data_IF_079492984631
#
_entry.id   IF_079492984631
#
_cell.length_a   1.000
_cell.length_b   1.000
_cell.length_c   1.000
_cell.angle_alpha   90.00
_cell.angle_beta   90.00
_cell.angle_gamma   90.00
#
_symmetry.space_group_name_H-M   'P 1'
#
loop_
_entity.id
_entity.type
_entity.pdbx_description
1 polymer ?
#
# COMPACT_ATOMS: atom_id res chain seq x y z
N UNK A 1 23.26 19.81 -31.79
CA UNK A 1 23.63 18.82 -30.49
C UNK A 1 22.53 18.09 -30.71
N UNK A 2 22.87 16.47 -30.81
CA UNK A 2 21.76 15.60 -31.65
C UNK A 2 21.62 15.09 -30.40
N UNK A 3 19.69 14.72 -31.25
CA UNK A 3 19.01 14.01 -30.03
C UNK A 3 19.12 13.01 -29.12
N UNK A 4 20.13 12.46 -29.94
CA UNK A 4 20.97 11.30 -29.03
C UNK A 4 21.39 11.57 -27.84
N UNK A 5 22.27 12.79 -27.38
CA UNK A 5 22.69 13.42 -26.71
C UNK A 5 21.98 13.87 -25.11
N UNK A 6 21.34 14.50 -25.83
CA UNK A 6 20.03 15.29 -24.95
C UNK A 6 18.87 14.08 -24.20
N UNK A 7 19.23 13.16 -24.59
CA UNK A 7 17.85 11.58 -24.59
C UNK A 7 18.93 11.26 -23.04
N UNK A 8 20.44 10.92 -23.83
CA UNK A 8 21.12 10.50 -22.60
C UNK A 8 21.46 10.71 -21.39
N UNK A 9 21.73 12.64 -21.69
CA UNK A 9 21.73 13.04 -20.47
C UNK A 9 20.72 13.24 -19.77
N UNK A 10 19.12 13.25 -20.54
CA UNK A 10 17.95 12.90 -19.41
C UNK A 10 17.34 11.71 -18.65
N UNK A 11 17.99 10.92 -19.27
CA UNK A 11 17.82 9.12 -18.53
C UNK A 11 18.96 8.92 -17.64
N UNK A 12 20.20 9.71 -17.69
CA UNK A 12 21.33 9.88 -16.76
C UNK A 12 20.99 10.58 -15.20
N UNK A 13 20.03 11.68 -15.96
CA UNK A 13 19.41 12.58 -14.67
C UNK A 13 18.10 11.73 -14.22
N UNK A 14 17.54 11.08 -14.46
CA UNK A 14 16.00 10.16 -14.31
C UNK A 14 17.47 9.22 -13.49
N UNK A 15 18.10 8.72 -14.12
CA UNK A 15 18.75 7.31 -13.23
C UNK A 15 19.25 7.93 -11.47
N UNK A 16 20.10 9.22 -11.83
CA UNK A 16 20.08 9.87 -10.65
C UNK A 16 19.60 9.98 -9.28
N UNK A 17 18.32 10.65 -9.98
CA UNK A 17 17.56 10.64 -9.21
C UNK A 17 16.46 9.92 -8.41
N UNK A 18 16.38 8.79 -9.29
CA UNK A 18 15.83 7.40 -8.61
C UNK A 18 17.23 6.93 -7.44
N UNK A 19 18.00 6.97 -8.00
CA UNK A 19 19.49 6.34 -6.98
C UNK A 19 19.85 7.09 -5.93
N UNK A 20 19.45 8.79 -6.14
CA UNK A 20 19.02 9.41 -4.77
C UNK A 20 18.05 9.12 -4.00
N UNK A 21 16.65 8.97 -4.31
CA UNK A 21 15.87 8.54 -3.96
C UNK A 21 16.02 7.50 -2.86
N UNK A 22 16.59 6.36 -3.76
CA UNK A 22 16.66 5.00 -3.31
C UNK A 22 17.67 5.11 -2.25
N UNK A 23 19.15 5.41 -1.87
CA UNK A 23 19.88 6.29 -1.40
C UNK A 23 19.36 6.78 -0.17
N UNK A 24 18.15 7.71 -0.39
CA UNK A 24 18.12 8.30 0.86
C UNK A 24 16.95 7.41 1.31
N UNK A 25 16.06 6.69 1.19
CA UNK A 25 15.43 5.49 1.73
C UNK A 25 15.95 4.47 2.82
N UNK A 26 17.41 4.51 2.58
CA UNK A 26 18.19 3.50 3.10
C UNK A 26 18.72 4.35 4.92
N UNK A 27 18.45 5.93 4.56
CA UNK A 27 18.69 6.99 5.76
C UNK A 27 17.37 7.35 6.84
N UNK A 28 16.39 6.99 6.16
CA UNK A 28 14.98 7.38 6.31
C UNK A 28 14.19 6.88 7.81
N UNK A 29 14.86 5.04 7.69
CA UNK A 29 14.10 4.77 8.86
C UNK A 29 15.49 4.33 9.64
N UNK A 30 15.67 4.63 11.38
CA UNK A 30 16.80 4.34 12.12
C UNK A 30 16.97 2.87 12.07
N UNK A 31 17.01 2.07 12.99
CA UNK A 31 17.61 0.91 13.21
C UNK A 31 16.40 0.10 13.71
N UNK A 32 16.38 0.90 14.76
CA UNK A 32 14.88 0.75 15.33
C UNK A 32 14.38 2.07 15.42
N UNK A 33 12.67 0.90 14.99
CA UNK A 33 11.61 2.13 14.74
C UNK A 33 10.85 2.18 15.98
N UNK A 34 10.05 3.39 16.51
CA UNK A 34 8.85 3.13 17.54
C UNK A 34 8.09 4.30 16.69
N UNK A 35 6.92 4.17 17.85
CA UNK A 35 5.79 4.89 17.51
C UNK A 35 6.09 6.34 17.75
N UNK A 36 6.79 6.78 18.48
CA UNK A 36 7.31 8.49 18.37
C UNK A 36 8.18 8.98 17.25
N UNK A 37 9.06 8.04 16.79
CA UNK A 37 9.58 8.01 15.56
C UNK A 37 8.78 8.67 14.17
N UNK A 38 8.04 7.72 14.66
CA UNK A 38 6.60 7.58 13.54
C UNK A 38 5.70 9.13 13.35
N UNK A 39 5.54 9.45 14.69
CA UNK A 39 4.35 10.52 15.01
C UNK A 39 5.66 12.03 15.21
N UNK A 40 6.56 11.95 15.30
CA UNK A 40 7.61 13.29 14.60
C UNK A 40 8.20 13.56 13.05
N UNK A 41 7.69 12.51 12.44
CA UNK A 41 7.44 13.03 11.09
C UNK A 41 7.26 13.66 10.18
N UNK A 42 7.40 14.36 9.58
CA UNK A 42 6.95 15.92 9.25
C UNK A 42 5.68 15.50 8.19
N UNK A 43 4.98 16.41 8.13
CA UNK A 43 3.82 16.53 7.79
C UNK A 43 3.66 17.57 6.54
N UNK A 44 2.96 17.56 5.43
CA UNK A 44 2.56 18.53 4.43
C UNK A 44 1.92 19.35 5.15
N UNK A 45 2.26 20.81 4.69
CA UNK A 45 1.07 22.14 5.25
C UNK A 45 -0.41 21.76 4.10
N UNK A 46 -1.46 21.68 4.48
CA UNK A 46 -2.50 21.76 4.26
C UNK A 46 -2.79 23.30 3.82
N UNK A 47 -3.83 23.05 2.53
CA UNK A 47 -4.35 24.42 2.03
C UNK A 47 -5.83 25.07 2.89
N UNK A 48 -6.21 26.08 2.60
CA UNK A 48 -7.37 26.76 3.28
C UNK A 48 -8.41 26.39 3.42
N UNK A 49 -8.39 25.94 1.74
CA UNK A 49 -9.48 24.90 1.81
C UNK A 49 -9.82 23.75 1.89
N UNK A 50 -8.78 22.67 2.10
CA UNK A 50 -8.24 21.80 2.46
C UNK A 50 -9.20 21.52 4.65
N UNK A 51 -8.27 22.85 4.91
CA UNK A 51 -8.68 22.64 6.25
C UNK A 51 -9.81 23.19 6.58
N UNK A 52 -10.43 23.72 5.58
CA UNK A 52 -12.07 23.98 5.68
C UNK A 52 -13.37 22.19 5.08
N UNK A 53 -12.47 21.71 5.16
CA UNK A 53 -13.36 20.06 4.75
C UNK A 53 -13.82 19.25 6.22
N UNK A 54 -14.64 18.88 6.44
CA UNK A 54 -15.04 18.49 7.88
C UNK A 54 -14.10 17.41 8.08
N UNK A 55 -13.39 16.13 7.65
CA UNK A 55 -12.72 15.31 7.73
C UNK A 55 -11.41 16.20 7.83
N UNK A 56 -10.99 17.35 7.93
CA UNK A 56 -9.79 17.89 7.52
C UNK A 56 -9.35 17.46 9.01
N UNK A 57 -9.99 17.09 10.22
CA UNK A 57 -9.43 17.36 11.66
C UNK A 57 -8.70 16.12 11.86
N UNK A 58 -9.09 15.06 11.14
CA UNK A 58 -8.24 13.77 11.20
C UNK A 58 -6.74 13.94 10.75
N UNK A 59 -6.50 14.59 10.15
CA UNK A 59 -4.85 15.17 9.65
C UNK A 59 -4.26 15.66 10.87
N UNK A 60 -4.94 16.33 11.56
CA UNK A 60 -4.01 17.11 12.66
C UNK A 60 -3.65 15.80 14.37
N UNK A 61 -4.61 15.00 13.95
CA UNK A 61 -4.53 13.66 14.55
C UNK A 61 -3.25 13.01 15.20
N UNK A 62 -2.70 12.79 16.12
CA UNK A 62 -1.23 11.56 16.32
C UNK A 62 -1.65 10.34 15.56
N UNK A 63 -0.27 9.75 14.67
CA UNK A 63 -0.92 8.65 14.38
C UNK A 63 -1.11 7.50 15.34
N UNK A 64 -2.25 6.36 15.16
CA UNK A 64 -2.30 5.46 16.02
C UNK A 64 -1.15 4.67 16.00
N UNK A 65 -0.92 4.18 17.33
CA UNK A 65 0.25 3.59 17.32
C UNK A 65 0.51 2.33 17.13
N UNK A 66 1.31 2.11 16.06
CA UNK A 66 1.73 0.27 15.95
C UNK A 66 2.28 -0.73 17.60
N UNK A 67 1.36 -1.87 17.14
CA UNK A 67 1.44 -2.59 18.30
C UNK A 67 3.24 -3.15 18.64
N UNK A 68 3.25 -2.91 19.95
CA UNK A 68 4.42 -2.80 20.02
C UNK A 68 5.20 -4.33 19.88
N UNK A 69 4.36 -5.56 19.56
CA UNK A 69 4.78 -6.87 19.05
C UNK A 69 5.05 -6.65 17.92
N UNK A 70 3.93 -5.73 16.85
CA UNK A 70 4.20 -5.58 15.44
C UNK A 70 5.68 -5.03 14.75
N UNK A 71 6.10 -4.29 16.19
CA UNK A 71 7.39 -3.03 16.15
C UNK A 71 8.49 -4.13 16.42
N UNK A 72 8.74 -4.70 17.35
CA UNK A 72 9.45 -5.54 17.90
C UNK A 72 9.82 -6.91 16.85
N UNK A 73 9.13 -7.27 15.96
CA UNK A 73 9.15 -8.39 14.75
C UNK A 73 9.84 -7.24 13.71
N UNK A 74 9.31 -6.19 13.51
CA UNK A 74 9.96 -5.04 12.31
C UNK A 74 11.39 -4.85 12.77
N UNK A 75 12.01 -4.49 13.97
CA UNK A 75 12.81 -4.33 14.39
C UNK A 75 13.80 -5.59 14.92
N UNK A 76 13.38 -6.36 14.96
CA UNK A 76 14.26 -7.77 15.00
C UNK A 76 14.70 -8.07 13.35
N UNK A 77 14.28 -7.35 12.48
CA UNK A 77 15.06 -7.59 11.31
C UNK A 77 14.34 -8.53 10.50
N UNK A 78 14.80 -8.91 9.13
CA UNK A 78 14.11 -9.95 8.26
C UNK A 78 13.98 -11.12 8.52
N UNK A 79 12.94 -11.70 8.69
CA UNK A 79 12.21 -12.81 8.15
C UNK A 79 13.61 -14.32 7.74
N UNK A 80 13.43 -15.43 8.06
CA UNK A 80 13.90 -16.26 7.10
C UNK A 80 13.01 -16.57 6.11
N UNK A 81 14.13 -16.28 4.72
CA UNK A 81 13.33 -16.50 2.95
C UNK A 81 11.93 -17.58 3.12
N UNK A 82 12.66 -18.96 3.67
CA UNK A 82 11.93 -19.81 3.44
C UNK A 82 10.01 -19.87 4.31
N UNK A 83 10.20 -18.65 5.09
CA UNK A 83 8.95 -18.44 6.36
C UNK A 83 7.83 -17.69 5.28
N UNK A 84 7.98 -16.86 3.84
CA UNK A 84 7.66 -15.95 2.91
C UNK A 84 7.18 -16.86 2.02
N UNK A 85 5.56 -16.06 2.34
CA UNK A 85 4.78 -16.66 0.92
C UNK A 85 5.13 -16.58 -0.28
N UNK A 86 5.74 -17.36 -1.13
CA UNK A 86 6.11 -17.58 -2.74
C UNK A 86 4.39 -16.77 -3.09
N UNK A 87 4.82 -15.91 -4.19
CA UNK A 87 3.72 -15.44 -5.25
C UNK A 87 2.92 -16.36 -6.01
N UNK A 88 3.74 -16.95 -6.33
CA UNK A 88 2.71 -18.24 -6.84
C UNK A 88 1.88 -19.14 -5.83
N UNK A 89 1.97 -19.03 -4.42
CA UNK A 89 0.97 -19.76 -3.62
C UNK A 89 0.07 -18.54 -3.03
N UNK A 90 -0.24 -17.00 -3.54
CA UNK A 90 -1.10 -16.01 -3.32
C UNK A 90 -2.01 -16.59 -2.59
N UNK A 91 -2.42 -18.15 -3.45
CA UNK A 91 -4.09 -18.72 -3.06
C UNK A 91 -4.18 -18.94 -1.86
N UNK A 92 -3.10 -19.00 -0.89
CA UNK A 92 -3.52 -19.92 0.10
C UNK A 92 -3.46 -18.26 1.75
N UNK A 93 -3.11 -17.55 0.74
CA UNK A 93 -4.49 -16.41 1.57
C UNK A 93 -5.73 -16.49 1.85
N UNK A 94 -6.58 -17.35 1.09
CA UNK A 94 -7.67 -17.68 1.47
C UNK A 94 -8.20 -19.34 2.40
N UNK A 95 -6.86 -19.74 2.70
CA UNK A 95 -6.83 -20.83 3.49
C UNK A 95 -7.24 -20.09 5.14
N UNK A 96 -8.06 -21.12 6.15
CA UNK A 96 -8.13 -21.09 7.08
C UNK A 96 -6.93 -20.69 8.25
N UNK A 97 -7.12 -20.11 9.12
CA UNK A 97 -6.14 -20.18 9.79
C UNK A 97 -4.71 -18.83 9.24
N UNK A 98 -3.44 -18.78 9.59
CA UNK A 98 -2.27 -18.36 9.37
C UNK A 98 -1.49 -18.78 9.03
N UNK A 99 -0.56 -17.97 8.22
CA UNK A 99 0.40 -18.30 7.04
C UNK A 99 2.09 -18.40 8.80
N UNK A 100 3.37 -18.55 7.87
CA UNK A 100 3.93 -18.92 8.62
C UNK A 100 4.67 -17.33 9.25
N UNK A 101 4.25 -16.32 8.04
CA UNK A 101 4.49 -14.64 8.57
C UNK A 101 3.71 -14.10 8.16
N UNK A 102 2.69 -13.51 9.62
CA UNK A 102 1.57 -12.65 9.14
C UNK A 102 2.62 -11.35 9.26
N UNK A 103 3.05 -11.03 10.05
CA UNK A 103 3.83 -9.46 9.83
C UNK A 103 5.22 -10.20 9.84
N UNK A 104 6.26 -9.38 8.62
CA UNK A 104 7.81 -9.22 8.85
C UNK A 104 8.21 -8.71 7.48
N UNK A 105 9.63 -9.18 6.58
CA UNK A 105 10.03 -8.59 5.76
C UNK A 105 10.99 -9.63 5.71
N UNK A 106 11.70 -9.91 3.91
CA UNK A 106 12.81 -10.09 3.51
C UNK A 106 12.95 -10.17 2.07
N UNK A 107 14.89 -10.37 2.04
CA UNK A 107 15.01 -10.35 0.67
C UNK A 107 15.35 -11.74 0.21
N UNK A 108 14.73 -12.35 -1.20
CA UNK A 108 13.97 -12.69 -1.47
C UNK A 108 15.34 -13.58 -2.19
N UNK A 109 15.66 -15.46 -2.54
CA UNK A 109 17.23 -15.90 -2.83
C UNK A 109 17.20 -15.29 -4.32
N UNK A 110 16.00 -14.94 -4.82
CA UNK A 110 15.90 -15.42 -6.28
C UNK A 110 15.92 -13.44 -6.81
N UNK A 111 16.13 -12.62 -6.11
CA UNK A 111 16.37 -11.11 -6.12
C UNK A 111 14.87 -10.47 -6.51
N UNK A 112 13.91 -10.97 -5.91
CA UNK A 112 12.69 -10.44 -5.01
C UNK A 112 13.06 -10.01 -4.00
N UNK A 113 11.57 -9.28 -2.86
CA UNK A 113 11.39 -9.46 -2.19
C UNK A 113 10.31 -9.42 -1.18
N UNK A 114 9.78 -9.45 -0.47
CA UNK A 114 8.74 -9.60 0.36
C UNK A 114 8.36 -8.83 1.68
N UNK A 115 6.96 -8.54 1.83
CA UNK A 115 6.69 -7.99 2.86
C UNK A 115 5.21 -8.62 3.33
N UNK A 116 5.10 -8.74 4.46
CA UNK A 116 3.58 -9.05 5.11
C UNK A 116 3.10 -8.15 6.23
N UNK A 117 2.14 -7.81 6.76
CA UNK A 117 1.48 -7.37 7.51
C UNK A 117 0.06 -8.34 8.23
N UNK A 118 -0.22 -7.96 9.33
CA UNK A 118 -1.53 -8.33 9.91
C UNK A 118 -1.89 -7.22 10.96
N UNK A 119 -2.71 -6.25 10.36
CA UNK A 119 -3.48 -5.30 11.73
C UNK A 119 -5.05 -6.17 11.61
N UNK A 120 -5.45 -6.14 13.19
CA UNK A 120 -6.53 -5.88 13.70
C UNK A 120 -6.98 -4.37 13.74
N UNK A 121 -8.30 -4.52 13.19
CA UNK A 121 -8.96 -2.89 13.35
C UNK A 121 -10.29 -3.42 14.22
N UNK A 122 -10.43 -3.30 15.20
CA UNK A 122 -11.92 -3.27 15.51
C UNK A 122 -12.56 -1.91 15.82
N UNK A 123 -13.86 -2.28 15.65
CA UNK A 123 -15.05 -2.03 14.51
C UNK A 123 -15.48 -1.51 14.02
N UNK A 124 -14.02 -1.90 12.82
CA UNK A 124 -14.12 -1.84 11.07
C UNK A 124 -15.46 -2.89 10.95
N UNK A 125 -15.44 -2.83 9.82
CA UNK A 125 -16.42 -3.73 9.07
C UNK A 125 -15.98 -3.89 7.41
N UNK A 126 -16.47 -5.05 6.56
CA UNK A 126 -16.33 -5.10 5.86
C UNK A 126 -16.43 -3.90 4.66
N UNK A 127 -18.01 -3.21 5.08
CA UNK A 127 -18.27 -2.25 4.09
C UNK A 127 -18.00 -1.31 4.09
N UNK A 128 -17.22 -0.78 5.66
CA UNK A 128 -16.21 0.60 5.68
C UNK A 128 -15.03 0.71 4.90
N UNK A 129 -14.19 -0.83 4.80
CA UNK A 129 -13.20 -0.74 3.65
C UNK A 129 -13.63 -0.92 2.36
N UNK A 130 -14.69 -1.36 2.42
CA UNK A 130 -15.12 -1.10 0.53
C UNK A 130 -15.72 -0.01 0.20
N UNK A 131 -16.23 0.70 1.31
CA UNK A 131 -16.63 2.71 0.85
C UNK A 131 -15.28 3.30 1.11
N UNK A 132 -13.92 2.78 1.76
CA UNK A 132 -13.18 3.49 1.92
C UNK A 132 -12.48 3.78 0.98
N UNK A 133 -11.94 2.61 -0.10
CA UNK A 133 -11.27 2.18 -1.33
C UNK A 133 -11.89 2.93 -2.20
N UNK A 134 -12.98 3.56 -2.12
CA UNK A 134 -13.98 4.06 -3.15
C UNK A 134 -14.30 5.43 -3.03
N UNK A 135 -14.19 5.84 -1.49
CA UNK A 135 -14.07 7.66 -1.16
C UNK A 135 -12.97 7.98 -1.44
N UNK A 136 -11.99 7.60 -0.92
CA UNK A 136 -10.59 7.96 -0.61
C UNK A 136 -10.30 8.50 -1.64
N UNK A 137 -9.83 7.91 -2.90
CA UNK A 137 -9.19 8.06 -4.25
C UNK A 137 -10.12 9.68 -4.88
N UNK A 138 -11.05 10.29 -4.15
CA UNK A 138 -11.75 11.11 -5.18
C UNK A 138 -11.37 12.34 -4.73
N UNK A 139 -10.31 12.61 -3.37
CA UNK A 139 -10.15 13.92 -3.07
C UNK A 139 -8.77 13.33 -2.25
N UNK A 140 -7.35 14.81 -2.55
CA UNK A 140 -6.28 14.38 -2.25
C UNK A 140 -6.70 14.44 -0.92
N UNK A 141 -6.88 15.31 0.07
CA UNK A 141 -7.09 15.07 1.42
C UNK A 141 -7.59 13.42 2.18
N UNK A 142 -8.29 13.20 1.21
CA UNK A 142 -8.95 11.76 1.64
C UNK A 142 -8.07 11.16 2.10
N UNK A 143 -7.01 11.20 1.22
CA UNK A 143 -6.25 10.16 1.01
C UNK A 143 -4.83 10.34 2.34
N UNK A 144 -4.51 11.90 2.25
CA UNK A 144 -3.63 12.02 3.52
C UNK A 144 -4.06 11.88 4.68
N UNK A 145 -5.17 11.90 4.59
CA UNK A 145 -5.74 11.64 6.52
C UNK A 145 -5.70 10.35 6.72
N UNK A 146 -5.42 9.46 5.42
CA UNK A 146 -4.78 8.12 5.94
C UNK A 146 -3.08 8.00 6.54
N UNK A 147 -2.62 8.88 6.26
CA UNK A 147 -1.25 8.31 6.49
C UNK A 147 -0.44 9.84 6.60
N UNK A 148 -0.52 10.51 7.53
CA UNK A 148 -1.01 12.08 7.25
C UNK A 148 1.18 12.51 7.05
N UNK A 149 1.41 11.11 7.64
CA UNK A 149 3.33 11.09 7.32
C UNK A 149 4.05 10.81 6.40
N UNK A 150 2.98 10.07 5.74
CA UNK A 150 3.35 9.10 4.05
C UNK A 150 2.95 9.90 2.79
N UNK A 151 1.68 9.92 2.94
CA UNK A 151 0.60 10.44 1.71
C UNK A 151 0.30 11.74 1.46
N UNK A 152 0.58 11.92 0.10
CA UNK A 152 0.73 13.76 0.34
C UNK A 152 -0.99 13.79 -0.94
N UNK A 153 -1.10 12.99 -1.38
CA UNK A 153 -2.21 13.32 -2.16
C UNK A 153 -2.69 12.14 -2.92
N UNK A 154 -4.17 12.46 -3.90
CA UNK A 154 -3.99 11.05 -4.96
C UNK A 154 -5.01 11.50 -5.91
N UNK A 155 -4.84 10.86 -7.20
CA UNK A 155 -6.15 11.22 -7.96
C UNK A 155 -6.45 10.17 -8.65
N UNK A 156 -7.98 9.58 -8.91
CA UNK A 156 -8.20 9.10 -10.07
C UNK A 156 -8.23 8.44 -11.68
N UNK A 157 -7.87 7.47 -11.82
CA UNK A 157 -7.64 7.58 -13.98
C UNK A 157 -9.35 8.00 -13.89
N UNK A 158 -10.25 7.89 -12.98
CA UNK A 158 -11.68 7.81 -13.60
C UNK A 158 -12.23 7.83 -12.97
N UNK A 159 -12.64 9.12 -12.23
CA UNK A 159 -13.19 9.58 -10.67
C UNK A 159 -14.67 9.19 -10.74
N UNK A 160 -15.41 9.27 -11.90
CA UNK A 160 -17.19 9.43 -12.29
C UNK A 160 -16.96 7.48 -11.90
N UNK A 161 -16.59 6.87 -12.09
CA UNK A 161 -16.52 5.20 -12.00
C UNK A 161 -16.31 4.78 -10.77
N UNK A 162 -15.90 5.28 -9.39
CA UNK A 162 -16.24 5.08 -8.10
C UNK A 162 -17.42 5.53 -7.58
N UNK A 163 -18.28 6.92 -8.36
CA UNK A 163 -19.40 7.39 -7.83
C UNK A 163 -20.58 7.07 -9.06
N UNK A 164 -20.14 5.86 -9.89
CA UNK A 164 -21.40 5.07 -10.21
C UNK A 164 -21.70 3.90 -9.44
N UNK A 165 -22.89 3.91 -8.90
CA UNK A 165 -23.90 3.47 -8.05
C UNK A 165 -25.21 2.30 -9.52
N UNK A 166 -24.88 2.17 -10.35
CA UNK A 166 -25.67 1.10 -11.30
C UNK A 166 -24.76 0.09 -11.28
N UNK A 167 -25.02 -1.16 -10.60
CA UNK A 167 -24.63 -2.26 -10.40
C UNK A 167 -23.69 -2.98 -9.91
N UNK A 168 -22.76 -2.18 -9.81
CA UNK A 168 -21.07 -2.57 -9.28
C UNK A 168 -21.09 -2.82 -7.88
N UNK A 169 -20.92 -4.40 -7.43
CA UNK A 169 -20.62 -3.81 -6.06
C UNK A 169 -19.57 -3.31 -5.82
N UNK A 170 -19.15 -2.29 -4.05
CA UNK A 170 -18.40 -1.68 -3.88
C UNK A 170 -16.95 -2.53 -3.52
N UNK A 171 -17.26 -4.33 -3.42
CA UNK A 171 -16.16 -4.86 -2.82
C UNK A 171 -15.01 -5.20 -4.63
N UNK A 172 -16.05 -4.96 -5.68
CA UNK A 172 -15.03 -5.16 -6.97
C UNK A 172 -15.30 -4.00 -7.75
N UNK A 173 -15.42 -3.00 -7.24
CA UNK A 173 -15.32 -1.31 -7.91
C UNK A 173 -13.82 -1.20 -8.12
N UNK A 174 -13.16 -1.48 -7.72
CA UNK A 174 -11.76 -1.15 -7.91
C UNK A 174 -10.87 -1.96 -9.03
N UNK A 175 -11.91 -3.05 -9.53
CA UNK A 175 -10.75 -3.76 -10.79
C UNK A 175 -11.28 -3.22 -11.85
N UNK A 176 -9.65 -2.98 -12.37
CA UNK A 176 -9.87 -2.69 -13.85
C UNK A 176 -9.52 -0.63 -13.92
N UNK A 177 -9.09 -0.75 -12.52
CA UNK A 177 -8.94 0.82 -12.31
C UNK A 177 -7.78 0.91 -11.78
N UNK A 178 -7.36 2.52 -12.19
CA UNK A 178 -5.90 2.68 -11.92
C UNK A 178 -6.20 4.48 -10.82
N UNK A 179 -5.21 4.25 -9.68
CA UNK A 179 -5.21 5.11 -8.85
C UNK A 179 -3.52 6.12 -9.20
N UNK A 180 -3.36 7.14 -9.06
CA UNK A 180 -1.92 7.96 -9.02
C UNK A 180 -1.93 8.87 -7.56
N UNK A 181 -1.60 8.06 -6.52
CA UNK A 181 -0.85 8.67 -5.04
C UNK A 181 0.17 9.11 -5.32
N UNK A 182 0.61 10.24 -4.58
CA UNK A 182 1.97 10.96 -4.26
C UNK A 182 2.09 10.47 -2.92
N UNK A 183 3.38 9.65 -2.76
CA UNK A 183 3.38 9.27 -1.59
C UNK A 183 4.91 9.18 -1.12
N UNK A 184 5.28 8.95 0.37
CA UNK A 184 7.02 8.42 0.73
C UNK A 184 7.07 9.52 2.17
N UNK A 185 7.52 8.60 3.00
CA UNK A 185 7.56 8.90 4.07
C UNK A 185 8.33 10.09 4.25
N UNK A 186 9.28 10.76 3.50
CA UNK A 186 10.16 12.14 3.63
C UNK A 186 9.62 13.02 2.07
N UNK A 187 8.46 14.00 2.90
CA UNK A 187 7.74 15.07 1.73
C UNK A 187 8.78 15.46 0.58
N UNK A 188 10.51 15.29 0.70
CA UNK A 188 11.04 15.38 -0.14
C UNK A 188 11.10 14.09 -1.31
N UNK A 189 11.43 13.05 -0.78
CA UNK A 189 10.89 11.49 -1.64
C UNK A 189 9.73 11.37 -1.75
N UNK A 190 8.83 12.11 -2.01
CA UNK A 190 7.32 11.70 -2.36
C UNK A 190 7.36 11.17 -3.33
N UNK A 191 7.06 10.31 -4.05
CA UNK A 191 6.73 9.76 -6.06
C UNK A 191 5.53 9.47 -5.78
N UNK A 192 5.08 10.31 -6.76
CA UNK A 192 4.15 9.68 -7.98
C UNK A 192 3.79 8.28 -8.30
N UNK A 193 3.14 7.40 -7.68
CA UNK A 193 2.86 6.04 -8.13
C UNK A 193 1.77 5.61 -8.84
N UNK A 194 1.64 4.94 -9.83
CA UNK A 194 0.75 4.23 -10.17
C UNK A 194 -0.06 3.30 -9.72
N UNK A 195 -0.81 2.80 -9.71
CA UNK A 195 -1.70 1.66 -8.45
C UNK A 195 -2.69 1.64 -8.98
N UNK A 196 -2.89 0.23 -10.22
CA UNK A 196 -3.48 -0.57 -10.92
C UNK A 196 -4.49 -1.84 -10.10
N UNK A 197 -5.00 -1.90 -10.54
CA UNK A 197 -6.09 -3.03 -9.72
C UNK A 197 -6.63 -3.90 -10.53
N UNK A 198 -6.64 -4.94 -10.03
CA UNK A 198 -6.88 -6.65 -10.51
C UNK A 198 -7.64 -7.32 -9.82
N UNK A 199 -7.88 -8.27 -10.70
CA UNK A 199 -9.16 -9.63 -9.91
C UNK A 199 -7.97 -10.29 -9.71
N UNK A 200 -8.60 -11.39 -8.52
CA UNK A 200 -7.96 -12.03 -7.92
C UNK A 200 -7.42 -13.67 -8.96
N UNK A 201 -7.98 -13.62 -10.12
CA UNK A 201 -8.13 -14.18 -11.37
C UNK A 201 -6.32 -14.39 -11.79
N UNK A 202 -5.40 -13.36 -11.46
CA UNK A 202 -4.40 -12.69 -11.63
C UNK A 202 -3.64 -14.03 -11.09
N UNK A 203 -4.15 -14.65 -9.83
CA UNK A 203 -3.59 -15.81 -9.01
C UNK A 203 -3.69 -17.04 -9.45
N UNK A 204 -4.71 -17.02 -10.33
CA UNK A 204 -5.39 -18.41 -10.35
C UNK A 204 -6.54 -18.43 -9.65
N UNK A 205 -6.98 -17.64 -8.17
CA UNK A 205 -8.30 -18.12 -7.61
C UNK A 205 -9.56 -17.69 -8.59
N UNK A 206 -10.37 -18.41 -8.28
CA UNK A 206 -11.72 -18.37 -9.10
C UNK A 206 -12.64 -17.76 -8.06
N UNK A 207 -13.71 -17.72 -8.89
CA UNK A 207 -14.92 -17.05 -7.81
C UNK A 207 -15.49 -18.03 -7.09
N UNK A 208 -15.45 -19.15 -7.49
CA UNK A 208 -16.10 -20.35 -6.58
C UNK A 208 -14.93 -20.29 -5.18
N UNK A 209 -13.69 -20.61 -5.33
CA UNK A 209 -12.64 -20.08 -4.08
C UNK A 209 -12.84 -19.28 -3.45
N UNK A 210 -12.75 -18.21 -3.71
CA UNK A 210 -13.39 -16.47 -2.61
C UNK A 210 -15.18 -17.11 -2.01
N UNK A 211 -15.79 -17.63 -2.92
CA UNK A 211 -17.11 -17.49 -2.07
C UNK A 211 -17.03 -18.61 -0.97
N UNK A 212 -15.93 -19.47 -1.31
CA UNK A 212 -15.81 -20.66 -0.32
C UNK A 212 -14.99 -20.12 0.85
N UNK A 213 -14.22 -19.33 1.04
CA UNK A 213 -13.16 -18.70 1.96
C UNK A 213 -14.13 -18.26 3.10
N UNK A 214 -13.27 -17.40 3.88
CA UNK A 214 -13.49 -16.90 4.63
C UNK A 214 -13.08 -15.34 4.68
N UNK A 215 -12.54 -15.20 3.56
CA UNK A 215 -12.07 -13.91 2.98
C UNK A 215 -13.21 -12.83 2.76
N UNK A 216 -13.55 -12.05 3.30
CA UNK A 216 -14.86 -10.94 3.20
C UNK A 216 -14.61 -10.31 2.13
N UNK A 217 -13.35 -9.68 1.68
CA UNK A 217 -13.08 -8.58 0.19
C UNK A 217 -11.62 -8.62 0.52
N UNK A 218 -11.12 -7.62 -0.61
CA UNK A 218 -9.66 -7.84 -1.08
C UNK A 218 -9.10 -6.39 -2.07
N UNK A 219 -8.26 -6.29 -1.57
CA UNK A 219 -7.45 -5.42 -3.12
C UNK A 219 -6.26 -5.44 -3.07
N UNK A 220 -6.43 -6.08 -4.69
CA UNK A 220 -5.00 -6.62 -4.95
C UNK A 220 -5.01 -5.58 -6.70
N UNK A 221 -3.75 -5.01 -6.22
CA UNK A 221 -3.18 -3.93 -7.70
C UNK A 221 -1.29 -4.10 -7.50
N UNK A 222 -1.09 -4.03 -8.73
CA UNK A 222 0.29 -3.44 -8.73
C UNK A 222 0.55 -1.91 -8.64
N UNK A 223 1.69 -1.71 -7.68
CA UNK A 223 2.28 -0.39 -7.70
C UNK A 223 3.93 -0.05 -8.68
N UNK A 224 3.57 1.00 -9.35
CA UNK A 224 4.57 1.06 -10.48
C UNK A 224 5.08 2.55 -10.52
N UNK A 225 6.33 2.95 -9.72
CA UNK A 225 6.54 4.38 -10.12
C UNK A 225 6.52 5.30 -11.39
N UNK A 226 5.69 6.29 -11.28
CA UNK A 226 5.39 7.17 -12.69
C UNK A 226 6.80 7.42 -13.23
N UNK A 227 7.65 8.04 -12.59
CA UNK A 227 9.03 8.82 -13.35
C UNK A 227 10.37 8.45 -12.57
N UNK A 228 11.32 7.52 -12.46
CA UNK A 228 11.18 6.63 -14.00
C UNK A 228 9.86 5.51 -13.56
N UNK A 229 9.25 5.18 -14.76
CA UNK A 229 8.68 4.16 -14.90
C UNK A 229 9.17 2.73 -14.36
N UNK A 230 8.71 2.58 -13.52
CA UNK A 230 9.76 0.87 -12.77
C UNK A 230 8.45 0.37 -11.90
N UNK A 231 8.54 -0.78 -11.83
CA UNK A 231 7.25 -1.93 -11.02
C UNK A 231 8.19 -2.02 -9.92
N UNK A 232 7.34 -1.38 -8.44
CA UNK A 232 7.62 -1.78 -7.22
C UNK A 232 7.68 -2.97 -6.70
N UNK A 233 6.37 -3.20 -6.60
CA UNK A 233 5.70 -4.40 -6.31
C UNK A 233 4.27 -4.86 -6.67
N UNK A 234 3.89 -6.00 -6.56
CA UNK A 234 2.09 -6.35 -6.78
C UNK A 234 2.09 -6.68 -4.94
N UNK A 235 0.87 -6.45 -4.45
CA UNK A 235 0.23 -6.51 -3.36
C UNK A 235 -1.04 -6.93 -3.53
N UNK A 236 -1.73 -7.91 -2.42
CA UNK A 236 -2.74 -8.98 -2.36
C UNK A 236 -3.14 -8.37 -0.62
N UNK A 237 -4.23 -7.63 -0.53
CA UNK A 237 -4.93 -6.74 0.37
C UNK A 237 -6.26 -8.29 0.69
N UNK A 238 -5.97 -8.80 2.00
CA UNK A 238 -7.09 -10.24 2.22
C UNK A 238 -7.77 -9.89 3.35
N UNK A 239 -9.10 -9.26 3.48
CA UNK A 239 -9.70 -8.93 4.66
C UNK A 239 -10.60 -9.92 5.00
N UNK A 240 -10.28 -10.65 6.33
CA UNK A 240 -11.88 -11.42 6.51
C UNK A 240 -12.64 -10.72 8.32
N UNK A 241 -13.71 -10.98 7.93
CA UNK A 241 -14.09 -10.61 9.74
C UNK A 241 -13.82 -11.34 10.67
N UNK A 242 -13.59 -10.80 11.59
CA UNK A 242 -13.56 -11.33 13.14
C UNK A 242 -14.13 -10.91 13.64
N UNK A 243 -14.12 -11.62 15.41
CA UNK A 243 -14.90 -11.03 16.05
C UNK A 243 -14.31 -9.78 17.16
N UNK A 244 -14.85 -8.87 16.84
CA UNK A 244 -15.07 -7.22 17.11
C UNK A 244 -14.63 -6.37 15.82
N UNK A 245 -13.97 -7.07 14.49
CA UNK A 245 -13.61 -5.83 13.53
C UNK A 245 -13.47 -7.28 12.46
N UNK A 246 -12.16 -6.57 12.09
CA UNK A 246 -11.59 -7.49 10.94
C UNK A 246 -10.01 -7.38 11.37
N UNK A 247 -9.55 -8.75 10.51
CA UNK A 247 -8.25 -8.65 10.11
C UNK A 247 -7.82 -8.26 8.55
N UNK A 248 -6.89 -7.26 8.55
CA UNK A 248 -6.42 -6.81 7.46
C UNK A 248 -5.07 -7.63 7.22
N UNK A 249 -5.10 -8.43 5.95
CA UNK A 249 -3.98 -9.11 5.80
C UNK A 249 -3.47 -8.77 4.53
N UNK A 250 -1.99 -8.18 4.90
CA UNK A 250 -1.05 -7.50 3.86
C UNK A 250 -0.03 -8.55 2.99
N UNK A 251 -0.16 -8.53 1.74
CA UNK A 251 1.33 -9.20 1.73
C UNK A 251 1.40 -8.99 -0.09
N UNK A 252 3.11 -8.03 0.16
CA UNK A 252 3.57 -7.40 -0.77
C UNK A 252 4.83 -8.18 -1.73
N UNK A 253 4.71 -8.19 -3.03
CA UNK A 253 5.80 -9.04 -3.60
C UNK A 253 6.45 -7.99 -4.24
N UNK A 254 7.71 -7.56 -3.67
CA UNK A 254 8.99 -6.47 -4.68
C UNK A 254 9.25 -7.20 -5.79
N UNK A 255 9.45 -6.15 -6.92
CA UNK A 255 10.06 -6.51 -8.51
C UNK A 255 8.94 -7.23 -9.20
N UNK A 256 8.20 -7.88 -9.13
CA UNK A 256 6.83 -7.57 -9.51
C UNK A 256 6.25 -6.84 -9.90
N UNK A 257 5.29 -7.40 -11.09
CA UNK A 257 4.37 -6.49 -12.00
C UNK A 257 3.35 -7.78 -12.40
N UNK A 258 2.73 -7.10 -13.40
CA UNK A 258 1.28 -8.24 -14.23
C UNK A 258 1.74 -7.97 -15.22
N UNK A 259 1.75 -9.00 -16.80
CA UNK A 259 1.86 -9.15 -17.71
C UNK A 259 0.89 -10.59 -18.37
N UNK A 260 0.71 -10.08 -19.25
CA UNK A 260 -0.40 -10.86 -20.03
C UNK A 260 -1.85 -11.59 -18.98
N UNK A 261 -1.89 -11.26 -17.93
CA UNK A 261 -2.76 -11.20 -16.68
C UNK A 261 -2.38 -12.09 -15.53
N UNK A 262 -0.70 -12.09 -15.71
CA UNK A 262 -0.42 -13.23 -14.92
C UNK A 262 0.44 -12.15 -13.68
N UNK A 263 1.34 -12.73 -13.02
CA UNK A 263 1.75 -11.84 -11.88
C UNK A 263 3.30 -12.73 -12.67
N UNK A 264 4.46 -12.10 -12.93
CA UNK A 264 5.95 -11.72 -13.33
C UNK A 264 6.88 -11.02 -12.62
N UNK A 265 8.14 -11.57 -12.81
CA UNK A 265 9.08 -10.90 -12.03
C UNK A 265 9.17 -9.45 -13.44
N UNK A 266 9.69 -7.99 -12.96
CA UNK A 266 10.27 -7.49 -13.09
C UNK A 266 11.60 -7.83 -14.01
N UNK A 267 11.82 -7.05 -15.22
CA UNK A 267 13.07 -7.44 -15.95
C UNK A 267 14.30 -5.81 -15.71
N UNK A 268 13.52 -4.90 -14.81
CA UNK A 268 14.18 -3.97 -14.45
C UNK A 268 15.54 -4.15 -13.45
N UNK A 269 16.36 -3.50 -13.82
CA UNK A 269 18.08 -3.61 -13.25
C UNK A 269 17.60 -3.32 -11.66
N UNK A 270 16.72 -2.38 -11.57
CA UNK A 270 16.45 -1.71 -9.98
C UNK A 270 14.49 -1.73 -9.43
N UNK A 271 15.07 -2.39 -8.44
CA UNK A 271 16.02 -2.18 -7.25
C UNK A 271 16.83 -3.13 -7.71
N UNK A 272 18.43 -2.37 -6.57
CA UNK A 272 19.34 -3.54 -6.67
C UNK A 272 19.05 -4.63 -5.43
N UNK A 273 19.67 -5.65 -5.35
CA UNK A 273 19.67 -6.53 -4.54
C UNK A 273 19.73 -5.92 -2.86
N UNK A 274 20.26 -4.63 -2.41
CA UNK A 274 20.52 -4.33 -1.50
C UNK A 274 19.54 -3.14 -1.15
N UNK A 275 18.99 -2.59 -2.29
CA UNK A 275 17.95 -1.91 -1.91
C UNK A 275 16.38 -2.33 -1.82
N UNK A 276 16.19 -3.86 -2.13
CA UNK A 276 15.13 -4.74 -1.55
C UNK A 276 14.78 -4.84 -0.37
N UNK A 277 16.29 -5.18 0.06
CA UNK A 277 15.81 -4.83 1.80
C UNK A 277 15.54 -3.86 2.27
N UNK A 278 15.68 -2.76 2.27
CA UNK A 278 15.29 -1.50 2.54
C UNK A 278 14.17 -1.64 1.96
N UNK A 279 13.72 -1.76 0.76
CA UNK A 279 12.65 -1.39 0.61
C UNK A 279 11.08 -2.63 0.84
N UNK A 280 11.89 -3.58 1.25
CA UNK A 280 10.58 -4.54 1.98
C UNK A 280 10.42 -3.82 3.40
N UNK A 281 11.27 -3.58 4.47
CA UNK A 281 11.49 -2.93 5.29
C UNK A 281 10.58 -1.97 5.56
N UNK A 282 10.77 -0.65 4.88
CA UNK A 282 10.32 -0.06 4.34
C UNK A 282 8.49 0.14 4.18
N UNK A 283 8.32 -1.19 3.15
CA UNK A 283 7.05 -1.44 2.81
C UNK A 283 6.22 -2.17 4.02
N UNK A 284 7.14 -2.22 4.72
CA UNK A 284 6.43 -3.07 5.93
C UNK A 284 5.98 -2.29 7.12
N UNK A 285 6.71 -1.41 7.45
CA UNK A 285 6.41 0.08 8.48
C UNK A 285 5.31 0.73 7.83
N UNK A 286 5.43 0.79 6.31
CA UNK A 286 4.22 1.73 5.90
C UNK A 286 2.99 0.94 5.91
N UNK A 287 3.11 -0.08 5.66
CA UNK A 287 1.71 -0.72 5.77
C UNK A 287 1.41 -1.09 7.19
N UNK A 288 2.34 -1.09 8.10
CA UNK A 288 1.71 -1.26 9.89
C UNK A 288 0.93 0.54 10.26
N UNK A 289 2.03 1.41 9.59
CA UNK A 289 2.21 2.50 9.89
C UNK A 289 0.06 3.29 9.52
N UNK A 290 0.34 3.30 8.62
CA UNK A 290 -1.33 3.34 7.61
C UNK A 290 -2.60 2.71 8.00
N UNK A 291 -2.77 1.39 8.05
CA UNK A 291 -3.57 0.21 8.55
C UNK A 291 -3.97 0.27 9.76
N UNK A 292 -3.11 0.88 10.92
CA UNK A 292 -3.20 1.12 12.28
C UNK A 292 -3.74 2.57 12.25
N UNK A 293 -3.21 3.58 11.19
CA UNK A 293 -4.12 4.43 11.95
C UNK A 293 -5.50 4.76 10.65
N UNK A 294 -5.63 3.89 9.73
CA UNK A 294 -6.77 3.62 9.36
C UNK A 294 -7.85 2.82 10.44
N UNK A 295 -7.47 2.20 10.89
CA UNK A 295 -7.89 1.17 11.86
C UNK A 295 -8.77 2.52 13.02
N UNK A 296 -8.33 3.41 13.07
CA UNK A 296 -8.03 4.30 14.66
C UNK A 296 -9.52 5.41 14.01
N UNK A 297 -9.29 5.61 12.96
CA UNK A 297 -10.55 6.92 12.44
C UNK A 297 -11.45 6.53 10.83
N UNK A 298 -11.34 5.17 10.82
CA UNK A 298 -12.50 4.84 9.85
C UNK A 298 -13.78 4.77 10.30
N UNK A 299 -13.93 3.57 11.23
CA UNK A 299 -15.23 4.32 11.38
C UNK A 299 -15.83 5.20 11.81
N UNK A 300 -15.15 6.28 12.56
CA UNK A 300 -15.98 7.53 12.46
C UNK A 300 -15.81 8.57 11.60
N UNK A 301 -15.08 8.31 10.71
CA UNK A 301 -15.50 9.28 9.20
C UNK A 301 -16.49 8.60 8.26
N UNK A 302 -16.63 7.33 8.68
CA UNK A 302 -17.79 6.39 8.00
C UNK A 302 -19.24 6.84 8.42
N UNK A 303 -19.03 7.00 9.81
CA UNK A 303 -20.34 7.76 10.30
C UNK A 303 -20.60 8.58 9.97
N UNK A 304 -19.59 10.04 10.35
CA UNK A 304 -19.99 11.64 9.83
C UNK A 304 -20.27 11.56 8.20
N UNK A 305 -19.70 10.85 7.07
CA UNK A 305 -19.95 10.45 5.63
C UNK A 305 -21.60 10.10 5.50
N UNK A 306 -21.87 9.21 6.28
CA UNK A 306 -23.10 8.63 6.15
C UNK A 306 -22.87 7.67 5.28
N UNK A 307 -21.64 6.97 5.32
CA UNK A 307 -21.34 5.70 4.13
C UNK A 307 -21.76 5.93 2.64
N UNK A 308 -21.70 7.25 2.34
CA UNK A 308 -21.92 7.62 0.95
C UNK A 308 -21.02 8.42 0.58
N UNK A 309 -20.27 8.04 -1.08
CA UNK A 309 -19.36 8.19 -1.57
C UNK A 309 -19.98 9.28 -2.56
N UNK A 310 -19.34 10.93 -2.04
CA UNK A 310 -19.77 11.93 -2.90
C UNK A 310 -18.17 12.43 -3.57
#
# INVERSE_FOLDING_TARGET
MNETFVSYICIKEEIMGALKTLRDTKTLFPDTITNEFINDMPRRELTEEEKALPYSKYYFKDMAKIPQEDLDLVNAGPIDPSKALPIEQAARLLDDGYLDTETGFCQMPDGTGFAATKVFMPGVTTEMIDWWFNWHPLEGLRYAIWCPVAHSGISAKTPEAHLDSSGTSLHTRNIGRVHYPIEGFDLKGAQLIEIAFYSPEIFGISKEQLEASSMSTFEIATCTSVKPRTPINIFFHAIREVEGGIEYRSRYWLKYTVKDGKPCKSGSPFPTKSQLYYMARCNCIHSLTEYNNLASILPQIYDEMGGKIE
#
